data_IF_563534209435
#
_entry.id   IF_563534209435
#
_cell.length_a   1.000
_cell.length_b   1.000
_cell.length_c   1.000
_cell.angle_alpha   90.00
_cell.angle_beta   90.00
_cell.angle_gamma   90.00
#
_symmetry.space_group_name_H-M   'P 1'
#
loop_
_entity.id
_entity.type
_entity.pdbx_description
1 polymer ?
#
# COMPACT_ATOMS: atom_id res chain seq x y z
N UNK A 1 -6.44 20.87 -44.26
CA UNK A 1 -6.38 19.52 -43.94
C UNK A 1 -4.99 20.32 -42.43
N UNK A 2 -5.66 20.70 -41.63
CA UNK A 2 -5.18 21.70 -40.73
C UNK A 2 -5.16 20.37 -39.52
N UNK A 3 -4.19 20.04 -38.95
CA UNK A 3 -4.20 19.14 -37.49
C UNK A 3 -5.11 20.02 -36.27
N UNK A 4 -5.80 19.02 -36.12
CA UNK A 4 -6.99 20.26 -34.85
C UNK A 4 -6.09 19.82 -33.95
N UNK A 5 -5.40 20.75 -33.57
CA UNK A 5 -4.89 21.15 -32.30
C UNK A 5 -5.81 21.56 -30.99
N UNK A 6 -7.33 20.66 -31.35
CA UNK A 6 -8.43 20.93 -30.58
C UNK A 6 -8.62 20.33 -28.70
N UNK A 7 -8.90 21.56 -28.17
CA UNK A 7 -9.37 21.16 -26.71
C UNK A 7 -10.07 19.77 -26.47
N UNK A 8 -9.01 18.52 -25.86
CA UNK A 8 -9.60 17.45 -25.42
C UNK A 8 -10.89 17.20 -25.60
N UNK A 9 -11.84 16.31 -25.99
CA UNK A 9 -12.95 16.25 -25.63
C UNK A 9 -13.14 15.34 -24.36
N UNK A 10 -13.95 15.62 -23.19
CA UNK A 10 -14.00 15.27 -22.01
C UNK A 10 -13.95 13.73 -22.53
N UNK A 11 -14.26 12.77 -23.08
CA UNK A 11 -14.06 11.70 -23.45
C UNK A 11 -12.66 10.98 -22.95
N UNK A 12 -11.53 12.14 -24.15
CA UNK A 12 -10.52 11.57 -24.04
C UNK A 12 -9.82 11.53 -22.48
N UNK A 13 -10.08 12.73 -22.31
CA UNK A 13 -9.40 13.11 -20.86
C UNK A 13 -9.73 12.21 -19.79
N UNK A 14 -11.32 11.88 -19.63
CA UNK A 14 -11.64 10.63 -18.80
C UNK A 14 -10.81 9.45 -19.10
N UNK A 15 -10.56 8.81 -20.03
CA UNK A 15 -9.85 8.18 -20.69
C UNK A 15 -8.50 7.93 -20.12
N UNK A 16 -8.10 9.39 -20.14
CA UNK A 16 -6.37 9.30 -20.17
C UNK A 16 -6.34 9.40 -17.98
N UNK A 17 -7.50 9.49 -17.66
CA UNK A 17 -7.78 9.42 -16.50
C UNK A 17 -8.05 7.77 -15.64
N UNK A 18 -8.83 7.49 -16.52
CA UNK A 18 -9.09 5.79 -16.00
C UNK A 18 -7.73 5.13 -15.72
N UNK A 19 -7.06 5.06 -16.89
CA UNK A 19 -5.59 4.81 -16.77
C UNK A 19 -4.70 5.22 -15.20
N UNK A 20 -4.76 6.73 -15.11
CA UNK A 20 -4.33 6.83 -13.94
C UNK A 20 -4.97 6.16 -12.49
N UNK A 21 -5.81 6.65 -12.51
CA UNK A 21 -6.99 5.84 -11.30
C UNK A 21 -6.70 4.15 -11.71
N UNK A 22 -6.66 3.59 -12.37
CA UNK A 22 -5.93 2.08 -12.41
C UNK A 22 -4.64 2.12 -12.04
N UNK A 23 -3.82 2.94 -12.07
CA UNK A 23 -2.50 2.76 -11.73
C UNK A 23 -2.45 3.39 -10.20
N UNK A 24 -3.16 4.17 -9.70
CA UNK A 24 -3.16 4.50 -8.36
C UNK A 24 -3.76 3.32 -7.81
N UNK A 25 -4.82 2.84 -7.91
CA UNK A 25 -5.98 1.56 -7.11
C UNK A 25 -4.63 0.48 -7.05
N UNK A 26 -4.06 0.01 -7.80
CA UNK A 26 -3.37 -0.94 -8.03
C UNK A 26 -2.06 -0.93 -7.00
N UNK A 27 -1.30 0.59 -7.13
CA UNK A 27 -0.24 0.77 -6.17
C UNK A 27 -0.39 0.85 -5.18
N UNK A 28 -2.22 1.19 -4.42
CA UNK A 28 -2.03 1.41 -3.01
C UNK A 28 -2.94 0.07 -2.76
N UNK A 29 -3.55 -1.29 -3.76
CA UNK A 29 -3.37 -2.56 -3.19
C UNK A 29 -2.04 -2.91 -3.24
N UNK A 30 -0.86 -3.16 -3.67
CA UNK A 30 0.21 -3.80 -3.72
C UNK A 30 0.90 -2.97 -2.07
N UNK A 31 0.92 -1.49 -2.03
CA UNK A 31 1.39 -0.71 -0.58
C UNK A 31 0.73 -1.51 0.66
N UNK A 32 -0.74 -1.86 0.29
CA UNK A 32 -1.43 -2.00 1.41
C UNK A 32 -0.65 -3.84 2.01
N UNK A 33 -1.13 -3.88 0.90
CA UNK A 33 -0.24 -5.62 1.22
C UNK A 33 0.92 -6.13 1.59
N UNK A 34 1.79 -5.22 1.46
CA UNK A 34 3.32 -5.26 1.70
C UNK A 34 3.61 -4.24 3.32
N UNK A 35 3.05 -3.67 3.69
CA UNK A 35 3.05 -3.06 4.39
C UNK A 35 2.47 -4.14 5.75
N UNK A 36 0.82 -4.93 4.97
CA UNK A 36 0.58 -6.18 6.13
C UNK A 36 1.30 -6.80 6.10
N UNK A 37 2.03 -7.48 5.48
CA UNK A 37 3.21 -8.34 5.07
C UNK A 37 4.01 -7.88 5.98
N UNK A 38 4.90 -6.61 6.31
CA UNK A 38 6.05 -6.54 7.49
C UNK A 38 5.52 -6.74 8.73
N UNK A 39 4.14 -6.27 9.04
CA UNK A 39 3.41 -6.07 10.14
C UNK A 39 3.56 -7.62 10.68
N UNK A 40 3.12 -8.81 9.56
CA UNK A 40 3.02 -10.12 10.36
C UNK A 40 4.23 -10.72 10.71
N UNK A 41 5.37 -10.16 9.60
CA UNK A 41 6.08 -10.91 10.09
C UNK A 41 7.47 -10.21 11.28
N UNK A 42 7.77 -8.95 11.45
CA UNK A 42 7.85 -8.22 12.77
C UNK A 42 7.06 -8.90 13.89
N UNK A 43 6.10 -9.35 13.92
CA UNK A 43 5.15 -9.64 14.63
C UNK A 43 5.89 -11.59 14.84
N UNK A 44 5.52 -11.93 13.98
CA UNK A 44 6.36 -13.62 14.35
C UNK A 44 7.51 -13.40 14.72
N UNK A 45 8.45 -12.86 13.99
CA UNK A 45 9.66 -12.36 14.26
C UNK A 45 9.61 -12.15 15.89
N UNK A 46 9.14 -10.97 16.26
CA UNK A 46 9.64 -10.57 17.70
C UNK A 46 8.94 -11.86 18.82
N UNK A 47 7.88 -12.42 18.57
CA UNK A 47 7.21 -13.43 19.57
C UNK A 47 7.81 -14.68 19.40
N UNK A 48 8.60 -15.29 18.31
CA UNK A 48 9.52 -16.41 18.48
C UNK A 48 10.97 -16.20 19.27
N UNK A 49 11.33 -14.64 18.98
CA UNK A 49 12.73 -14.17 19.46
C UNK A 49 12.84 -14.13 21.35
N UNK A 50 11.19 -13.59 21.50
CA UNK A 50 10.70 -13.35 22.93
C UNK A 50 10.56 -15.02 23.70
N UNK A 51 10.23 -16.16 23.11
CA UNK A 51 10.28 -17.15 23.58
C UNK A 51 11.70 -17.84 23.49
N UNK A 52 12.38 -17.89 22.85
CA UNK A 52 13.57 -18.38 22.78
C UNK A 52 14.13 -17.57 23.63
N UNK A 53 14.21 -16.04 24.04
CA UNK A 53 14.30 -15.10 25.55
C UNK A 53 14.15 -15.99 26.40
N UNK A 54 13.27 -16.16 26.81
CA UNK A 54 12.10 -16.66 27.85
C UNK A 54 12.73 -17.78 28.33
N UNK A 55 12.84 -18.89 27.26
CA UNK A 55 13.38 -20.40 27.75
C UNK A 55 14.68 -20.29 27.93
N UNK A 56 15.13 -19.27 27.25
CA UNK A 56 16.87 -19.34 27.63
C UNK A 56 17.16 -18.94 29.47
N UNK A 57 16.40 -18.30 29.13
CA UNK A 57 16.26 -17.29 30.75
C UNK A 57 15.66 -18.42 31.68
N UNK A 58 14.76 -19.14 31.48
CA UNK A 58 14.77 -20.21 32.87
C UNK A 58 15.30 -21.19 32.77
N UNK A 59 15.92 -21.63 31.49
CA UNK A 59 17.24 -22.78 31.76
C UNK A 59 17.99 -22.26 32.20
N UNK A 60 18.36 -21.38 31.92
CA UNK A 60 19.63 -20.82 32.87
C UNK A 60 19.84 -20.77 34.72
N UNK A 61 18.58 -20.04 34.85
CA UNK A 61 18.13 -20.75 36.11
C UNK A 61 17.83 -21.94 36.49
N UNK A 62 17.47 -22.93 35.86
CA UNK A 62 17.80 -24.20 36.69
C UNK A 62 19.32 -24.48 36.04
N UNK A 63 19.78 -24.10 34.97
CA UNK A 63 21.75 -24.70 35.32
C UNK A 63 22.66 -23.63 35.84
N UNK A 64 23.34 -24.14 36.91
CA UNK A 64 24.54 -23.44 37.12
C UNK A 64 25.92 -23.55 36.87
N UNK A 65 26.34 -23.00 35.32
CA UNK A 65 27.42 -22.43 35.53
C UNK A 65 27.93 -22.47 33.55
N UNK A 66 26.69 -21.97 32.87
CA UNK A 66 26.71 -21.75 31.57
C UNK A 66 26.88 -20.22 31.01
N UNK A 67 27.85 -19.53 31.29
CA UNK A 67 28.26 -17.94 31.14
C UNK A 67 28.14 -18.22 29.87
N UNK A 68 28.05 -18.86 28.53
CA UNK A 68 27.69 -18.81 27.33
C UNK A 68 26.31 -18.16 26.93
N UNK A 69 25.35 -18.80 27.92
CA UNK A 69 23.83 -19.31 27.46
C UNK A 69 23.23 -17.78 28.24
N UNK A 70 24.12 -17.47 29.24
CA UNK A 70 23.55 -16.22 29.37
C UNK A 70 23.92 -14.88 28.71
N UNK A 71 25.37 -15.05 28.10
CA UNK A 71 25.18 -14.10 27.12
C UNK A 71 24.61 -13.91 25.66
N UNK A 72 24.42 -15.34 25.37
CA UNK A 72 23.05 -15.42 24.21
C UNK A 72 21.69 -14.76 24.27
N UNK A 73 21.32 -14.94 25.72
CA UNK A 73 20.41 -14.65 26.02
C UNK A 73 20.38 -13.70 26.37
N UNK A 74 20.58 -12.07 26.95
CA UNK A 74 21.14 -11.16 27.01
C UNK A 74 20.96 -10.52 25.72
N UNK A 75 21.86 -10.74 24.87
CA UNK A 75 21.97 -10.05 23.33
C UNK A 75 20.54 -10.39 23.19
N UNK A 76 20.21 -11.63 22.82
CA UNK A 76 18.62 -11.95 22.25
C UNK A 76 17.44 -11.11 22.80
N UNK A 77 17.16 -10.66 24.00
CA UNK A 77 16.87 -10.26 25.21
C UNK A 77 16.66 -8.60 24.30
N UNK A 78 17.96 -7.87 24.35
CA UNK A 78 18.22 -6.95 23.61
C UNK A 78 17.59 -6.18 22.55
N UNK A 79 17.62 -7.50 21.39
CA UNK A 79 17.29 -7.63 20.13
C UNK A 79 15.56 -7.68 20.10
N UNK A 80 14.68 -8.03 21.15
CA UNK A 80 13.49 -8.42 21.43
C UNK A 80 13.08 -7.20 21.27
N UNK A 81 13.59 -6.16 22.54
CA UNK A 81 13.36 -5.20 23.48
C UNK A 81 13.11 -4.22 22.15
N UNK A 82 14.45 -4.12 21.20
CA UNK A 82 14.43 -3.21 20.18
C UNK A 82 13.61 -3.28 19.17
N UNK A 83 13.03 -4.53 18.51
CA UNK A 83 11.94 -5.06 17.95
C UNK A 83 10.90 -4.48 18.26
N UNK A 84 10.16 -5.20 19.71
CA UNK A 84 9.36 -4.60 20.09
C UNK A 84 8.34 -2.95 20.37
N UNK A 85 9.97 -2.36 20.84
CA UNK A 85 9.64 -0.69 20.24
C UNK A 85 9.57 -0.01 18.88
N UNK A 86 10.70 -0.63 18.10
CA UNK A 86 10.24 -0.39 16.86
C UNK A 86 8.86 -0.68 16.18
N UNK A 87 8.11 -1.86 16.61
CA UNK A 87 6.96 -2.41 16.08
C UNK A 87 5.66 -1.04 16.59
N UNK A 88 6.72 -0.15 17.83
CA UNK A 88 5.42 0.85 17.86
C UNK A 88 5.48 2.18 16.90
N UNK A 89 7.03 2.10 16.77
CA UNK A 89 6.95 3.47 16.07
C UNK A 89 6.72 3.48 14.05
N UNK A 90 7.06 2.01 13.68
CA UNK A 90 6.66 1.71 12.33
C UNK A 90 5.13 2.07 11.93
N UNK A 91 4.28 1.62 13.18
CA UNK A 91 2.65 1.69 12.59
C UNK A 91 1.91 1.00 11.85
N UNK A 92 2.74 -0.09 11.07
CA UNK A 92 2.56 -0.97 9.69
C UNK A 92 0.87 -1.27 9.58
N UNK A 93 0.12 -1.79 10.71
CA UNK A 93 -1.34 -1.61 10.63
C UNK A 93 -1.83 -0.74 10.20
N UNK A 94 -2.06 0.78 10.46
CA UNK A 94 -2.28 1.73 9.80
C UNK A 94 -1.49 2.18 8.60
N UNK A 95 -0.51 2.01 8.57
CA UNK A 95 -0.31 2.24 7.29
C UNK A 95 -0.78 1.28 5.90
N UNK A 96 -1.21 0.40 5.86
CA UNK A 96 -1.76 -0.86 5.30
C UNK A 96 -3.35 -0.40 5.51
N UNK A 97 -3.89 -0.15 6.39
CA UNK A 97 -5.26 0.34 6.48
C UNK A 97 -5.12 1.42 5.71
N UNK A 98 -4.59 2.63 5.59
CA UNK A 98 -5.01 3.90 4.72
C UNK A 98 -4.79 3.46 3.30
N UNK A 99 -3.40 2.69 2.99
CA UNK A 99 -3.18 2.38 1.68
C UNK A 99 -4.26 1.43 1.24
N UNK A 100 -4.99 0.62 1.62
CA UNK A 100 -6.41 0.04 1.54
C UNK A 100 -7.60 1.09 1.21
N UNK A 101 -7.78 1.69 2.02
CA UNK A 101 -9.11 2.67 2.24
C UNK A 101 -8.82 3.59 0.92
N UNK A 102 -7.21 4.18 0.38
CA UNK A 102 -7.10 4.85 -0.31
C UNK A 102 -7.75 3.82 -1.98
N UNK A 103 -6.78 2.51 -1.91
CA UNK A 103 -7.43 1.79 -2.78
C UNK A 103 -9.14 1.14 -3.20
N UNK A 104 -9.31 1.44 -2.22
CA UNK A 104 -10.75 1.02 -2.56
C UNK A 104 -11.98 2.67 -3.27
N UNK A 105 -11.09 4.03 -2.42
CA UNK A 105 -12.08 4.68 -3.36
C UNK A 105 -11.32 5.11 -4.65
N UNK A 106 -10.29 5.04 -4.85
CA UNK A 106 -9.94 5.01 -6.35
C UNK A 106 -10.46 3.99 -7.07
N UNK A 107 -11.00 2.58 -6.60
CA UNK A 107 -11.63 2.04 -7.82
C UNK A 107 -12.80 2.03 -7.54
N UNK A 108 -13.61 2.68 -6.55
CA UNK A 108 -14.94 3.46 -6.67
C UNK A 108 -15.31 4.54 -7.78
N UNK A 109 -13.85 4.97 -7.85
CA UNK A 109 -13.87 6.59 -8.77
C UNK A 109 -13.62 6.09 -9.95
N UNK A 110 -12.61 4.95 -10.38
CA UNK A 110 -12.54 4.23 -11.78
C UNK A 110 -13.33 3.40 -12.34
N UNK A 111 -14.72 2.99 -11.53
CA UNK A 111 -16.13 2.41 -11.66
C UNK A 111 -17.09 3.32 -12.46
N UNK A 112 -17.00 4.67 -11.35
CA UNK A 112 -17.90 5.77 -12.45
C UNK A 112 -17.29 5.94 -13.41
N UNK A 113 -15.62 6.60 -13.66
CA UNK A 113 -15.57 6.79 -14.84
C UNK A 113 -15.24 5.66 -15.97
N UNK A 114 -15.19 4.58 -15.33
CA UNK A 114 -16.02 3.94 -16.67
C UNK A 114 -17.12 3.90 -17.28
N UNK A 115 -18.36 3.63 -16.22
CA UNK A 115 -19.16 3.95 -16.30
C UNK A 115 -20.34 5.30 -17.53
N UNK A 116 -19.16 6.86 -17.11
CA UNK A 116 -19.81 7.72 -17.99
C UNK A 116 -18.95 7.15 -19.15
N UNK A 117 -18.28 7.15 -19.50
CA UNK A 117 -17.43 6.33 -20.43
C UNK A 117 -18.64 5.58 -21.68
N UNK A 118 -18.67 4.75 -20.62
CA UNK A 118 -20.04 3.85 -21.62
C UNK A 118 -20.94 4.43 -22.51
N UNK A 119 -21.32 5.72 -21.99
CA UNK A 119 -21.96 6.84 -22.03
C UNK A 119 -21.58 7.96 -23.17
N UNK A 120 -20.61 7.58 -23.46
CA UNK A 120 -19.56 8.76 -23.97
C UNK A 120 -20.58 10.23 -24.78
N UNK A 121 -21.58 9.91 -25.11
CA UNK A 121 -22.65 10.69 -25.98
C UNK A 121 -23.11 11.92 -25.29
N UNK A 122 -22.91 11.22 -24.39
CA UNK A 122 -23.92 12.37 -23.12
C UNK A 122 -23.35 12.92 -22.29
N UNK A 123 -21.89 12.78 -22.51
CA UNK A 123 -21.29 13.18 -21.16
C UNK A 123 -20.84 14.45 -21.36
N UNK A 124 -20.70 15.35 -20.07
CA UNK A 124 -20.92 17.03 -19.97
C UNK A 124 -19.21 17.52 -19.28
N UNK A 125 -19.22 18.67 -19.66
CA UNK A 125 -17.90 19.08 -19.01
C UNK A 125 -18.27 18.73 -17.61
N UNK A 126 -19.67 18.94 -16.85
CA UNK A 126 -19.54 18.38 -15.04
C UNK A 126 -19.19 17.27 -15.27
N UNK A 127 -19.42 16.46 -15.89
CA UNK A 127 -19.15 15.28 -15.10
C UNK A 127 -17.46 15.35 -15.30
N UNK A 128 -16.44 15.72 -16.04
CA UNK A 128 -15.07 15.81 -16.23
C UNK A 128 -14.97 16.99 -14.45
N UNK A 129 -15.40 18.03 -14.24
CA UNK A 129 -15.18 18.54 -12.94
C UNK A 129 -15.43 18.11 -12.12
N UNK A 130 -17.16 17.05 -11.68
CA UNK A 130 -17.29 16.31 -10.58
C UNK A 130 -16.16 15.29 -10.31
N UNK A 131 -15.63 14.36 -11.51
CA UNK A 131 -14.96 13.21 -11.24
C UNK A 131 -13.10 13.82 -10.86
N UNK A 132 -13.20 15.23 -11.46
CA UNK A 132 -11.88 15.99 -10.58
C UNK A 132 -11.71 15.97 -9.38
N UNK A 133 -13.24 16.85 -9.16
CA UNK A 133 -13.26 16.95 -7.68
C UNK A 133 -12.84 15.72 -6.69
N UNK A 134 -14.19 14.66 -7.01
CA UNK A 134 -13.61 13.47 -6.46
C UNK A 134 -12.15 13.05 -5.92
N UNK A 135 -11.47 12.87 -7.45
CA UNK A 135 -9.69 12.69 -7.27
C UNK A 135 -9.27 13.50 -6.65
N UNK A 136 -9.46 14.68 -6.49
CA UNK A 136 -8.87 15.86 -5.23
C UNK A 136 -8.90 15.11 -4.15
N UNK A 137 -10.42 15.29 -3.34
CA UNK A 137 -10.67 14.49 -2.40
C UNK A 137 -10.02 13.27 -2.16
N UNK A 138 -9.86 12.78 -3.22
CA UNK A 138 -8.69 11.38 -2.73
C UNK A 138 -7.19 11.59 -2.43
N UNK A 139 -7.47 12.43 -3.06
CA UNK A 139 -5.55 12.86 -3.10
C UNK A 139 -5.33 13.64 -1.67
N UNK A 140 -5.53 14.21 -1.19
CA UNK A 140 -6.10 15.09 0.23
C UNK A 140 -5.73 13.99 1.27
N UNK A 141 -6.45 12.65 1.35
CA UNK A 141 -6.80 11.65 2.13
C UNK A 141 -5.61 10.76 1.94
N UNK A 142 -5.22 10.80 1.00
CA UNK A 142 -4.11 9.30 0.42
C UNK A 142 -2.82 9.60 0.71
N UNK A 143 -2.60 8.20 1.31
CA UNK A 143 -1.09 7.98 2.07
C UNK A 143 -0.14 8.35 0.92
N UNK A 144 1.14 8.80 0.58
CA UNK A 144 1.84 8.83 -0.25
C UNK A 144 2.58 7.34 -0.36
N UNK A 145 3.07 7.38 -1.76
CA UNK A 145 2.75 6.14 -2.58
C UNK A 145 4.48 5.73 -2.28
N UNK A 146 5.48 4.87 -2.26
CA UNK A 146 6.21 4.55 -1.82
C UNK A 146 7.07 4.28 -3.49
N UNK A 147 8.11 5.06 -4.27
CA UNK A 147 8.21 5.11 -5.24
C UNK A 147 8.40 3.55 -6.06
N UNK A 148 9.10 2.59 -5.12
CA UNK A 148 9.51 1.12 -5.57
C UNK A 148 8.10 0.69 -6.09
N UNK A 149 6.70 0.91 -5.20
CA UNK A 149 5.38 0.33 -5.63
C UNK A 149 4.87 0.74 -6.81
N UNK A 150 4.91 2.54 -6.88
CA UNK A 150 4.69 2.85 -7.89
C UNK A 150 5.02 2.29 -9.27
N UNK A 151 6.82 2.18 -9.42
CA UNK A 151 6.78 0.92 -10.54
C UNK A 151 6.58 -0.26 -10.63
N UNK A 152 6.75 -0.67 -9.72
CA UNK A 152 5.77 -2.38 -9.68
C UNK A 152 4.68 -2.31 -10.31
N UNK A 153 3.59 -1.32 -9.78
CA UNK A 153 2.39 -1.35 -10.28
C UNK A 153 2.01 -1.07 -11.72
N UNK A 154 2.95 -0.20 -12.25
CA UNK A 154 3.31 -0.02 -14.04
C UNK A 154 3.62 -0.86 -14.47
N UNK A 155 4.23 -1.95 -13.95
CA UNK A 155 4.70 -3.15 -14.61
C UNK A 155 3.67 -4.14 -14.86
N UNK A 156 3.18 -4.38 -13.68
CA UNK A 156 2.10 -5.20 -13.50
C UNK A 156 0.75 -4.51 -14.55
N UNK A 157 0.41 -3.61 -14.65
CA UNK A 157 -0.85 -2.89 -15.65
C UNK A 157 -0.12 -3.25 -17.21
N UNK A 158 0.93 -2.91 -17.23
CA UNK A 158 1.99 -2.76 -18.93
C UNK A 158 1.98 -4.73 -18.86
N UNK A 159 2.07 -5.52 -18.63
CA UNK A 159 1.89 -6.89 -18.32
C UNK A 159 0.67 -7.65 -18.62
N UNK A 160 -0.84 -6.45 -18.18
CA UNK A 160 -1.73 -7.32 -18.28
C UNK A 160 -2.37 -7.38 -19.98
N UNK A 161 -2.06 -7.74 -20.95
CA UNK A 161 -3.24 -7.48 -22.42
C UNK A 161 -4.23 -6.73 -22.29
N UNK A 162 -4.16 -5.88 -23.23
CA UNK A 162 -5.27 -4.94 -23.73
C UNK A 162 -6.64 -5.66 -23.89
N UNK A 163 -7.47 -5.18 -23.28
CA UNK A 163 -9.22 -6.19 -23.06
C UNK A 163 -9.55 -5.86 -24.23
N UNK A 164 -9.92 -6.72 -25.65
CA UNK A 164 -9.92 -6.78 -26.94
C UNK A 164 -12.02 -6.26 -26.90
#
# INVERSE_FOLDING_TARGET
MVADGGVPNCAEILERWSRGLQMLHVAHNIASERFDHWNRVSGITTAMLSAVVGTTLFASLSASGLTGVRVVAGAASLLTAALSAGQLVWNYPELASRHRAAAVRYAALRRQVELRLANRDQMTETDVDVTSSEWEEIEQSAPQLPIGVRRHARREIASVPPRA
#
